data_IF_951677498912
#
_entry.id   IF_951677498912
#
_cell.length_a   1.000
_cell.length_b   1.000
_cell.length_c   1.000
_cell.angle_alpha   90.00
_cell.angle_beta   90.00
_cell.angle_gamma   90.00
#
_symmetry.space_group_name_H-M   'P 1'
#
loop_
_entity.id
_entity.type
_entity.pdbx_description
1 polymer ?
#
# COMPACT_ATOMS: atom_id res chain seq x y z
N UNK A 1 6.98 -4.04 -9.06
CA UNK A 1 5.93 -3.09 -9.50
C UNK A 1 4.67 -3.94 -10.42
N UNK A 2 5.19 -5.04 -10.92
CA UNK A 2 4.08 -5.84 -11.43
C UNK A 2 3.30 -6.32 -10.72
N UNK A 3 3.14 -6.32 -9.45
CA UNK A 3 2.12 -6.68 -8.45
C UNK A 3 1.17 -5.75 -8.18
N UNK A 4 1.67 -4.46 -8.87
CA UNK A 4 0.64 -3.47 -8.63
C UNK A 4 -0.01 -2.91 -10.28
N UNK A 5 0.64 -3.37 -11.41
CA UNK A 5 0.35 -3.80 -12.60
C UNK A 5 -1.33 -4.90 -12.26
N UNK A 6 -2.53 -4.05 -12.58
CA UNK A 6 -3.75 -5.01 -12.68
C UNK A 6 -4.37 -4.39 -13.17
N UNK A 7 -5.06 -6.13 -14.20
CA UNK A 7 -5.93 -6.25 -15.08
C UNK A 7 -7.27 -5.61 -14.76
N UNK A 8 -7.32 -3.76 -15.02
CA UNK A 8 -8.51 -3.39 -14.62
C UNK A 8 -9.00 -2.59 -16.26
N UNK A 9 -9.46 -3.36 -16.68
CA UNK A 9 -9.88 -2.24 -18.58
C UNK A 9 -10.68 -1.31 -18.42
N UNK A 10 -11.61 -1.85 -17.28
CA UNK A 10 -13.07 -0.65 -16.93
C UNK A 10 -11.33 0.74 -16.83
N UNK A 11 -10.77 1.19 -15.57
CA UNK A 11 -10.61 1.98 -14.86
C UNK A 11 -9.82 2.33 -15.85
N UNK A 12 -8.78 1.53 -16.88
CA UNK A 12 -7.85 2.38 -17.74
C UNK A 12 -8.85 3.25 -19.34
N UNK A 13 -9.78 2.06 -19.87
CA UNK A 13 -10.79 2.88 -20.37
C UNK A 13 -11.10 4.21 -19.77
N UNK A 14 -11.73 4.21 -19.32
CA UNK A 14 -12.37 5.17 -18.29
C UNK A 14 -11.51 6.72 -17.89
N UNK A 15 -10.39 6.38 -17.63
CA UNK A 15 -9.27 7.19 -17.46
C UNK A 15 -8.62 7.66 -19.29
N UNK A 16 -8.39 7.04 -20.14
CA UNK A 16 -8.14 7.22 -21.51
C UNK A 16 -9.14 7.78 -22.18
N UNK A 17 -9.86 7.80 -21.89
CA UNK A 17 -11.65 8.52 -22.59
C UNK A 17 -11.72 10.09 -21.66
N UNK A 18 -11.38 10.08 -20.53
CA UNK A 18 -11.24 11.21 -20.02
C UNK A 18 -9.70 12.50 -20.73
N UNK A 19 -9.05 11.95 -21.46
CA UNK A 19 -7.85 12.29 -21.94
C UNK A 19 -8.06 13.14 -23.56
N UNK A 20 -8.90 14.24 -23.26
CA UNK A 20 -8.87 14.77 -24.77
C UNK A 20 -7.94 15.08 -25.44
N UNK A 21 -7.40 14.72 -26.89
CA UNK A 21 -6.91 14.93 -28.27
C UNK A 21 -7.44 15.97 -28.78
N UNK A 22 -6.75 16.91 -29.67
CA UNK A 22 -6.92 17.56 -30.79
C UNK A 22 -8.68 16.90 -31.71
N UNK A 23 -9.07 17.41 -32.67
CA UNK A 23 -10.58 17.28 -33.23
C UNK A 23 -11.07 16.14 -32.79
N UNK A 24 -11.30 16.51 -31.07
CA UNK A 24 -12.60 16.08 -30.03
C UNK A 24 -12.45 14.22 -30.53
N UNK A 25 -10.71 14.25 -30.12
CA UNK A 25 -10.42 12.41 -29.86
C UNK A 25 -10.22 12.27 -28.73
N UNK A 26 -10.05 11.07 -28.58
CA UNK A 26 -9.32 10.51 -26.94
C UNK A 26 -8.35 9.69 -27.07
N UNK A 27 -7.85 9.11 -26.08
CA UNK A 27 -6.85 8.14 -26.20
C UNK A 27 -6.96 7.04 -26.30
N UNK A 28 -8.12 6.36 -26.20
CA UNK A 28 -9.52 5.46 -26.86
C UNK A 28 -9.46 5.06 -28.20
N UNK A 29 -9.73 6.14 -28.70
CA UNK A 29 -9.37 5.98 -30.41
C UNK A 29 -8.10 5.78 -30.55
N UNK A 30 -6.98 6.18 -30.22
CA UNK A 30 -5.48 5.86 -30.84
C UNK A 30 -5.25 4.70 -29.90
N UNK A 31 -6.20 4.11 -29.56
CA UNK A 31 -5.45 2.35 -29.24
C UNK A 31 -6.25 1.91 -30.43
N UNK A 32 -7.50 2.67 -30.54
CA UNK A 32 -8.31 1.80 -32.08
C UNK A 32 -7.95 1.76 -32.90
N UNK A 33 -7.26 2.96 -32.96
CA UNK A 33 -6.39 2.69 -34.75
C UNK A 33 -5.36 2.76 -34.55
N UNK A 34 -4.88 2.08 -33.51
CA UNK A 34 -3.25 0.96 -33.63
C UNK A 34 -1.92 1.99 -33.34
N UNK A 35 -2.29 3.13 -32.99
CA UNK A 35 -1.58 3.68 -32.34
C UNK A 35 -0.53 3.93 -31.79
N UNK A 36 -1.43 3.36 -30.56
CA UNK A 36 -0.86 2.39 -29.06
C UNK A 36 -1.25 1.31 -29.05
N UNK A 37 -0.39 0.58 -28.09
CA UNK A 37 -0.53 -1.21 -27.96
C UNK A 37 -2.45 -1.13 -27.69
N UNK A 38 -2.77 -2.29 -28.25
CA UNK A 38 -3.92 -3.51 -27.77
C UNK A 38 -4.44 -3.49 -26.70
N UNK A 39 -5.70 -3.22 -26.08
CA UNK A 39 -6.05 -3.57 -24.92
C UNK A 39 -5.20 -4.91 -24.44
N UNK A 40 -5.11 -5.89 -24.65
CA UNK A 40 -4.37 -6.99 -24.00
C UNK A 40 -2.75 -6.30 -23.69
N UNK A 41 -2.41 -5.24 -23.71
CA UNK A 41 -1.02 -4.74 -22.92
C UNK A 41 -1.64 -3.53 -22.46
N UNK A 42 -2.62 -3.51 -21.72
CA UNK A 42 -2.97 -2.28 -20.63
C UNK A 42 -3.14 -2.72 -19.55
N UNK A 43 -2.55 -1.89 -18.52
CA UNK A 43 -3.07 -1.89 -16.61
C UNK A 43 -3.12 -1.00 -16.29
N UNK A 44 -4.06 -0.86 -15.15
CA UNK A 44 -4.05 0.04 -13.93
C UNK A 44 -2.78 -0.11 -12.81
N UNK A 45 -1.74 0.66 -12.56
CA UNK A 45 -0.61 0.87 -12.18
C UNK A 45 -1.42 1.36 -10.64
N UNK A 46 -1.49 0.70 -9.44
CA UNK A 46 -1.76 1.02 -8.35
C UNK A 46 -1.31 1.90 -7.34
N UNK A 47 0.16 1.97 -7.78
CA UNK A 47 0.87 2.51 -6.86
C UNK A 47 0.93 4.14 -7.64
N UNK A 48 1.12 4.17 -9.03
CA UNK A 48 1.26 5.49 -9.74
C UNK A 48 -0.17 5.98 -9.65
N UNK A 49 -1.32 5.43 -9.43
CA UNK A 49 -2.97 5.63 -10.00
C UNK A 49 -3.15 5.66 -11.20
N UNK A 50 -2.57 5.40 -12.35
CA UNK A 50 -2.15 5.86 -13.73
C UNK A 50 -2.19 4.80 -14.32
N UNK A 51 -2.88 4.74 -15.79
CA UNK A 51 -2.59 3.39 -17.02
C UNK A 51 -1.38 3.06 -17.09
N UNK A 52 -0.82 2.16 -17.46
CA UNK A 52 0.39 1.78 -17.65
C UNK A 52 0.07 0.93 -19.31
N UNK A 53 0.97 0.81 -19.90
CA UNK A 53 1.07 -0.49 -21.11
C UNK A 53 2.32 -1.23 -20.65
N UNK A 54 2.55 -2.72 -21.30
CA UNK A 54 3.99 -3.23 -21.68
C UNK A 54 4.13 -3.49 -23.04
N UNK A 55 5.47 -3.25 -23.09
CA UNK A 55 6.01 -3.42 -24.43
C UNK A 55 7.60 -4.02 -24.39
N UNK A 56 7.06 -5.69 -24.64
CA UNK A 56 8.46 -6.36 -24.25
C UNK A 56 8.98 -6.61 -23.17
N UNK A 57 9.95 -6.56 -22.61
CA UNK A 57 10.03 -6.00 -21.09
C UNK A 57 9.91 -4.72 -20.22
N UNK A 58 9.40 -3.80 -21.26
CA UNK A 58 9.23 -2.15 -21.04
C UNK A 58 8.05 -1.86 -20.28
N UNK A 59 7.73 -1.41 -19.40
CA UNK A 59 6.68 -0.58 -18.64
C UNK A 59 6.65 1.24 -18.72
N UNK A 60 5.33 1.07 -19.99
CA UNK A 60 5.30 2.49 -20.11
C UNK A 60 3.99 2.97 -18.97
N UNK A 61 4.43 4.23 -18.75
CA UNK A 61 3.12 4.60 -17.62
C UNK A 61 2.99 6.18 -18.03
N UNK A 62 1.59 6.31 -18.08
CA UNK A 62 0.84 7.91 -18.48
C UNK A 62 1.51 8.62 -17.61
N UNK A 63 1.76 9.77 -18.11
CA UNK A 63 2.09 11.38 -17.27
C UNK A 63 1.39 11.89 -16.66
N UNK A 64 1.19 12.56 -15.61
CA UNK A 64 -0.22 13.81 -15.20
C UNK A 64 0.50 15.06 -15.48
N UNK A 65 1.68 14.87 -15.92
CA UNK A 65 2.47 16.78 -15.48
C UNK A 65 2.21 16.54 -17.54
N UNK A 66 2.05 16.17 -18.23
CA UNK A 66 1.65 15.95 -19.94
C UNK A 66 0.91 15.35 -20.19
N UNK A 67 -0.24 15.92 -20.50
CA UNK A 67 -1.69 15.27 -20.67
C UNK A 67 -1.51 14.44 -22.44
N UNK A 68 -1.62 13.08 -22.05
CA UNK A 68 -1.14 12.23 -23.70
C UNK A 68 0.26 11.45 -23.68
N UNK A 69 1.07 12.10 -22.86
CA UNK A 69 2.57 11.43 -23.05
C UNK A 69 2.45 10.43 -21.67
N UNK A 70 3.24 9.86 -22.28
CA UNK A 70 3.79 8.31 -21.74
C UNK A 70 5.34 8.17 -21.12
N UNK A 71 5.83 8.14 -19.72
CA UNK A 71 7.35 7.89 -19.69
C UNK A 71 7.67 6.31 -19.51
N UNK A 72 8.77 6.28 -19.67
CA UNK A 72 9.12 4.95 -19.64
C UNK A 72 9.76 4.58 -17.77
N UNK A 73 8.90 3.44 -17.13
CA UNK A 73 8.72 3.64 -15.81
C UNK A 73 9.76 2.68 -15.74
N UNK A 74 10.39 1.76 -16.19
CA UNK A 74 11.26 0.98 -15.87
C UNK A 74 11.14 -0.20 -17.08
N UNK A 75 12.26 -1.46 -16.91
CA UNK A 75 12.22 -2.65 -17.11
C UNK A 75 11.38 -3.35 -16.05
N UNK A 76 10.60 -4.59 -16.56
CA UNK A 76 10.01 -5.48 -15.39
C UNK A 76 11.04 -5.97 -14.54
N UNK A 77 12.08 -6.11 -14.56
CA UNK A 77 12.98 -6.60 -13.85
C UNK A 77 13.37 -5.41 -12.89
N UNK A 78 13.87 -4.18 -13.45
CA UNK A 78 14.01 -3.13 -12.39
C UNK A 78 13.04 -2.95 -11.67
N UNK A 79 11.41 -3.12 -11.51
CA UNK A 79 10.06 -2.69 -11.24
C UNK A 79 9.88 -3.47 -10.10
N UNK A 80 10.36 -4.80 -10.53
CA UNK A 80 10.26 -6.03 -9.48
C UNK A 80 11.39 -6.02 -8.44
N UNK A 81 12.49 -5.77 -8.77
CA UNK A 81 13.67 -4.96 -7.69
C UNK A 81 13.09 -4.12 -6.64
N UNK A 82 12.69 -2.51 -7.68
CA UNK A 82 12.48 -1.81 -6.84
C UNK A 82 11.39 -2.24 -5.87
N UNK A 83 10.37 -2.79 -6.55
CA UNK A 83 9.27 -3.56 -5.38
C UNK A 83 9.57 -4.75 -3.90
N UNK A 84 10.72 -5.13 -4.24
CA UNK A 84 11.34 -6.05 -3.55
C UNK A 84 12.04 -5.27 -2.43
N UNK A 85 12.31 -3.94 -2.39
CA UNK A 85 12.89 -3.31 -1.73
C UNK A 85 12.11 -2.10 -0.68
N UNK A 86 10.96 -2.03 -1.11
CA UNK A 86 9.76 -1.29 -0.63
C UNK A 86 9.17 -1.94 0.68
N UNK A 87 9.91 -0.74 1.82
CA UNK A 87 9.00 -1.12 3.13
C UNK A 87 7.54 -1.79 3.12
N UNK A 88 7.27 -2.81 3.66
CA UNK A 88 5.98 -3.15 3.70
C UNK A 88 5.85 -2.97 5.21
N UNK A 89 4.79 -2.28 5.43
CA UNK A 89 4.37 -1.55 6.39
C UNK A 89 2.79 -2.69 7.10
N UNK A 90 2.33 -3.34 8.49
CA UNK A 90 1.48 -4.09 8.37
C UNK A 90 0.50 -3.14 8.97
N UNK A 91 -0.31 -3.74 9.89
CA UNK A 91 -1.28 -2.51 10.39
C UNK A 91 -0.60 -1.68 11.51
N UNK A 92 -0.15 -2.02 11.92
CA UNK A 92 0.42 -0.71 12.99
C UNK A 92 1.19 -0.66 12.60
N UNK A 93 2.11 -0.42 11.77
CA UNK A 93 2.81 0.81 10.59
C UNK A 93 2.02 1.52 9.60
N UNK A 94 0.88 0.81 9.62
CA UNK A 94 -0.10 1.67 8.47
C UNK A 94 -1.07 2.89 9.55
N UNK A 95 -0.98 2.65 10.88
CA UNK A 95 -1.81 2.89 11.67
C UNK A 95 -0.94 4.08 11.80
N UNK A 96 -0.03 4.05 12.49
CA UNK A 96 1.51 5.22 12.65
C UNK A 96 1.82 6.31 11.76
N UNK A 97 1.92 5.81 10.41
CA UNK A 97 1.59 6.10 9.09
C UNK A 97 0.71 7.70 8.86
N UNK A 98 -0.87 6.41 9.20
CA UNK A 98 -2.12 7.60 8.67
C UNK A 98 -1.81 8.31 10.24
N UNK A 99 -1.47 7.88 11.39
CA UNK A 99 -1.58 9.40 12.38
C UNK A 99 -0.57 10.12 12.19
N UNK A 100 0.41 9.74 12.05
CA UNK A 100 1.56 11.01 11.01
C UNK A 100 1.41 11.83 10.41
N UNK A 101 0.60 11.61 9.10
CA UNK A 101 0.32 12.73 8.31
C UNK A 101 -1.47 13.15 8.49
N UNK A 102 -1.98 12.67 9.43
CA UNK A 102 -3.50 13.39 10.18
C UNK A 102 -3.28 14.22 11.11
N UNK A 103 -1.93 14.35 11.76
CA UNK A 103 -1.96 14.90 13.29
C UNK A 103 -0.77 15.33 13.46
N UNK A 104 0.44 15.12 12.84
CA UNK A 104 1.80 15.61 12.65
C UNK A 104 2.55 15.95 11.66
N UNK A 105 1.85 16.18 10.55
CA UNK A 105 2.18 16.01 9.18
C UNK A 105 3.82 17.37 8.82
N UNK A 106 4.26 17.93 9.89
CA UNK A 106 5.29 18.26 9.83
C UNK A 106 6.80 17.30 9.91
N UNK A 107 6.42 16.28 11.07
CA UNK A 107 6.87 15.93 11.22
C UNK A 107 7.08 14.31 10.17
N UNK A 108 5.57 13.99 9.79
CA UNK A 108 5.79 13.02 8.57
C UNK A 108 6.58 13.39 7.65
N UNK A 109 6.78 14.78 7.02
CA UNK A 109 7.59 15.08 5.80
C UNK A 109 8.62 15.61 5.94
N UNK A 110 9.20 16.25 7.40
CA UNK A 110 10.81 16.06 7.67
C UNK A 110 11.01 14.53 7.47
N UNK A 111 10.12 13.46 7.66
CA UNK A 111 11.18 11.70 7.88
C UNK A 111 11.27 11.27 6.00
N UNK A 112 9.93 12.07 5.48
CA UNK A 112 9.75 12.06 3.82
C UNK A 112 10.80 12.53 3.01
N UNK A 113 11.36 13.73 3.75
CA UNK A 113 12.63 14.57 3.00
C UNK A 113 14.00 13.94 3.11
N UNK A 114 13.97 13.39 4.46
CA UNK A 114 15.16 12.07 4.56
C UNK A 114 15.18 10.94 4.23
N UNK A 115 13.97 10.65 3.95
CA UNK A 115 13.78 8.93 3.12
C UNK A 115 13.65 8.18 3.89
N UNK A 116 13.14 8.51 5.73
CA UNK A 116 13.27 7.89 6.73
C UNK A 116 11.76 7.54 7.24
N UNK A 117 10.46 8.40 6.52
CA UNK A 117 9.28 7.83 7.16
C UNK A 117 8.75 6.01 7.11
N UNK A 118 9.24 5.45 6.15
CA UNK A 118 8.80 4.15 6.10
C UNK A 118 9.56 3.42 6.67
N UNK A 119 10.69 3.63 6.87
CA UNK A 119 11.50 2.62 8.04
C UNK A 119 11.17 3.27 9.31
N UNK A 120 11.09 4.29 9.78
CA UNK A 120 10.24 4.81 10.93
C UNK A 120 9.07 4.05 11.77
N UNK A 121 8.24 3.65 10.33
CA UNK A 121 6.83 3.22 10.80
C UNK A 121 7.00 1.79 10.69
N UNK A 122 7.91 1.22 10.06
CA UNK A 122 8.20 -0.53 10.24
C UNK A 122 8.68 -0.66 11.98
N UNK A 123 9.66 0.56 12.08
CA UNK A 123 10.83 0.38 13.48
C UNK A 123 9.02 0.22 14.28
N UNK A 124 8.72 1.21 14.26
CA UNK A 124 7.65 1.16 15.31
C UNK A 124 6.56 -0.19 15.29
N UNK A 125 5.89 -0.62 14.19
CA UNK A 125 5.66 -1.62 13.65
C UNK A 125 6.01 -2.94 14.65
N UNK A 126 7.19 -3.19 14.60
CA UNK A 126 8.09 -4.39 14.98
C UNK A 126 8.21 -3.98 16.54
N UNK A 127 8.37 -2.87 17.07
CA UNK A 127 8.33 -2.90 18.17
C UNK A 127 7.00 -2.98 18.79
N UNK A 128 5.92 -2.75 18.47
CA UNK A 128 4.40 -2.60 18.71
C UNK A 128 4.01 -4.17 18.86
N UNK A 129 4.71 -4.73 17.51
CA UNK A 129 4.02 -6.35 17.52
C UNK A 129 4.90 -6.73 18.68
N UNK A 130 6.06 -6.74 19.17
CA UNK A 130 6.92 -7.32 19.89
C UNK A 130 6.16 -7.40 21.63
N UNK A 131 5.68 -6.09 21.49
CA UNK A 131 5.19 -5.54 22.83
C UNK A 131 3.64 -6.31 22.71
N UNK A 132 3.08 -5.96 21.78
CA UNK A 132 1.75 -7.07 22.26
C UNK A 132 1.67 -8.03 22.18
N UNK A 133 2.91 -9.27 21.82
CA UNK A 133 2.52 -10.34 22.02
C UNK A 133 2.86 -10.35 23.13
N UNK A 134 4.16 -9.72 23.71
CA UNK A 134 4.64 -9.98 24.94
C UNK A 134 3.43 -10.19 26.19
N UNK A 135 2.62 -8.87 25.78
CA UNK A 135 1.51 -8.20 27.04
C UNK A 135 0.38 -9.19 26.97
N UNK A 136 0.25 -9.59 25.79
CA UNK A 136 -0.89 -10.46 25.71
C UNK A 136 -0.52 -11.96 26.53
N UNK A 137 0.61 -12.55 26.22
CA UNK A 137 0.99 -13.68 26.88
C UNK A 137 0.89 -13.82 28.55
N UNK A 138 1.58 -12.73 28.89
CA UNK A 138 1.73 -12.72 30.00
C UNK A 138 0.61 -12.39 30.95
N UNK A 139 -0.48 -11.43 29.91
CA UNK A 139 -1.73 -11.09 30.43
C UNK A 139 -2.61 -12.73 30.66
N UNK A 140 -2.48 -13.33 29.96
CA UNK A 140 -3.10 -14.71 29.53
C UNK A 140 -2.48 -16.37 30.39
N UNK A 141 -1.49 -15.91 31.12
CA UNK A 141 -0.74 -16.82 32.36
C UNK A 141 -1.54 -17.41 33.08
N UNK A 142 -2.49 -16.50 33.80
CA UNK A 142 -3.47 -17.06 34.71
C UNK A 142 -4.55 -18.04 34.01
N UNK A 143 -4.53 -17.80 33.05
CA UNK A 143 -6.08 -18.32 32.21
C UNK A 143 -5.57 -19.55 31.21
N UNK A 144 -4.15 -20.15 31.25
CA UNK A 144 -4.03 -21.01 30.45
C UNK A 144 -4.64 -22.69 30.77
N UNK A 145 -4.72 -23.13 32.12
CA UNK A 145 -6.10 -23.86 32.27
C UNK A 145 -7.16 -24.20 31.85
N UNK A 146 -7.99 -22.79 31.30
CA UNK A 146 -9.27 -22.76 30.67
C UNK A 146 -9.04 -23.67 29.40
N UNK A 147 -7.69 -23.45 28.49
CA UNK A 147 -7.87 -23.93 27.04
C UNK A 147 -8.10 -25.43 27.39
N UNK A 148 -8.16 -26.46 28.19
CA UNK A 148 -8.59 -27.57 28.17
C UNK A 148 -10.23 -27.84 28.88
N UNK A 149 -10.78 -26.29 29.98
CA UNK A 149 -11.39 -27.22 30.84
C UNK A 149 -12.91 -26.38 29.93
N UNK A 150 -12.38 -25.12 29.29
CA UNK A 150 -13.45 -24.24 28.56
C UNK A 150 -13.03 -23.22 27.65
N UNK A 151 -12.83 -23.39 26.47
CA UNK A 151 -11.98 -22.99 25.34
C UNK A 151 -12.88 -21.41 24.59
N UNK A 152 -14.25 -21.37 25.00
CA UNK A 152 -14.97 -20.37 24.30
C UNK A 152 -14.68 -19.42 25.44
N UNK A 153 -14.66 -19.66 26.91
CA UNK A 153 -14.19 -18.22 27.98
C UNK A 153 -12.76 -18.05 27.86
N UNK A 154 -11.78 -19.38 27.57
CA UNK A 154 -10.38 -18.82 27.48
C UNK A 154 -10.17 -17.81 25.89
N UNK A 155 -10.94 -18.29 24.81
CA UNK A 155 -11.26 -17.58 23.83
C UNK A 155 -11.94 -15.97 24.02
N UNK A 156 -13.25 -15.78 24.49
CA UNK A 156 -14.09 -14.75 25.32
C UNK A 156 -12.46 -13.44 26.16
N UNK A 157 -11.69 -14.59 27.23
CA UNK A 157 -10.91 -13.35 27.93
C UNK A 157 -9.32 -13.38 27.13
N UNK A 158 -9.12 -13.63 25.65
CA UNK A 158 -8.07 -13.54 25.30
C UNK A 158 -8.24 -12.66 24.15
N UNK A 159 -9.82 -12.16 23.38
CA UNK A 159 -10.24 -10.90 22.89
C UNK A 159 -10.48 -9.91 23.60
N UNK A 160 -10.21 -10.40 24.69
CA UNK A 160 -10.93 -8.96 25.66
C UNK A 160 -9.09 -7.96 26.27
N UNK A 161 -8.33 -9.21 26.51
CA UNK A 161 -6.77 -8.47 27.14
C UNK A 161 -6.41 -8.15 25.69
N UNK A 162 -6.46 -8.72 24.20
CA UNK A 162 -5.66 -8.62 23.35
C UNK A 162 -6.42 -7.28 22.70
N UNK A 163 -7.76 -7.05 22.94
CA UNK A 163 -8.06 -5.93 22.70
C UNK A 163 -7.33 -4.36 23.57
N UNK A 164 -7.69 -4.35 25.41
CA UNK A 164 -7.31 -4.19 26.05
C UNK A 164 -5.52 -3.57 25.95
N UNK A 165 -4.55 -4.80 25.54
CA UNK A 165 -3.38 -4.54 25.04
C UNK A 165 -2.87 -3.50 23.56
N UNK A 166 -4.05 -3.72 22.76
CA UNK A 166 -3.94 -2.86 21.64
C UNK A 166 -4.24 -0.74 21.76
N UNK A 167 -4.88 -1.08 22.47
CA UNK A 167 -5.46 0.20 23.08
C UNK A 167 -4.29 0.56 23.97
N UNK A 168 -3.06 -0.02 24.97
CA UNK A 168 -1.97 0.77 25.35
C UNK A 168 -1.35 0.78 24.28
N UNK A 169 -0.86 -0.06 23.31
CA UNK A 169 0.31 -0.08 21.94
C UNK A 169 0.08 1.33 21.09
N UNK A 170 -1.50 1.40 20.95
CA UNK A 170 -2.16 2.74 20.09
C UNK A 170 -1.51 4.26 21.05
N UNK A 171 -1.65 4.15 22.29
CA UNK A 171 -1.77 5.27 23.39
C UNK A 171 -0.14 5.63 23.09
N UNK A 172 0.89 4.05 23.69
CA UNK A 172 2.24 4.64 24.24
C UNK A 172 3.11 4.69 22.73
N UNK A 173 2.55 4.07 21.47
CA UNK A 173 3.84 4.03 20.75
C UNK A 173 2.95 4.39 19.34
N UNK A 174 1.85 4.55 19.07
CA UNK A 174 0.89 4.89 17.24
C UNK A 174 0.90 6.28 17.45
N UNK A 175 0.35 7.23 19.03
CA UNK A 175 0.34 7.84 19.12
C UNK A 175 0.86 9.15 19.98
N UNK A 176 2.47 8.30 20.30
CA UNK A 176 2.92 9.42 20.71
C UNK A 176 4.27 10.45 20.00
#
# INVERSE_FOLDING_TARGET
MLRDLVRDNRKVYSYLDTVALPNNRTLVNEVMDGNLPSWEHWYWNRYEKAPCYVMGDEVYCMSYDTVGEFYLLGTMEDLEEEASHRIQLGPWGQERLKYLNDYKYGVAFGMLCRGELWEHCKEVEEEANDRQFNMVLERMRPYEALKDKDVFEYCRIFNNETESVKEIIRKELIYS
#
